data_IF_135154228748
#
_entry.id   IF_135154228748
#
_cell.length_a   1.000
_cell.length_b   1.000
_cell.length_c   1.000
_cell.angle_alpha   90.00
_cell.angle_beta   90.00
_cell.angle_gamma   90.00
#
_symmetry.space_group_name_H-M   'P 1'
#
loop_
_entity.id
_entity.type
_entity.pdbx_description
1 polymer ?
#
# COMPACT_ATOMS: atom_id res chain seq x y z
N UNK A 1 7.15 59.38 -12.27
CA UNK A 1 7.70 59.20 -13.81
C UNK A 1 9.13 58.29 -13.13
N UNK A 2 10.02 58.02 -12.19
CA UNK A 2 11.23 57.71 -12.39
C UNK A 2 11.07 56.23 -11.89
N UNK A 3 9.93 55.93 -11.13
CA UNK A 3 9.30 54.56 -10.54
C UNK A 3 8.78 54.06 -11.60
N UNK A 4 8.00 54.57 -12.85
CA UNK A 4 7.66 53.82 -13.86
C UNK A 4 8.59 53.42 -14.57
N UNK A 5 9.78 54.18 -15.03
CA UNK A 5 10.91 53.97 -15.56
C UNK A 5 11.82 53.04 -14.77
N UNK A 6 12.00 53.17 -13.28
CA UNK A 6 12.53 51.71 -12.51
C UNK A 6 12.08 50.31 -13.06
N UNK A 7 10.77 50.29 -12.76
CA UNK A 7 10.01 49.24 -12.90
C UNK A 7 9.71 49.00 -14.44
N UNK A 8 10.35 49.37 -15.58
CA UNK A 8 10.27 48.88 -16.89
C UNK A 8 11.58 48.34 -17.04
N UNK A 9 12.96 49.14 -16.56
CA UNK A 9 14.20 48.17 -16.41
C UNK A 9 14.21 46.43 -16.73
N UNK A 10 14.62 45.72 -17.48
CA UNK A 10 14.43 44.15 -17.22
C UNK A 10 13.11 43.60 -17.65
N UNK A 11 12.41 44.43 -17.96
CA UNK A 11 11.01 44.49 -18.51
C UNK A 11 10.19 44.71 -19.47
N UNK A 12 11.54 44.93 -20.14
CA UNK A 12 11.38 45.39 -21.99
C UNK A 12 11.08 44.27 -22.81
N UNK A 13 10.21 44.67 -23.65
CA UNK A 13 9.19 43.65 -24.36
C UNK A 13 9.55 44.24 -26.04
N UNK A 14 10.74 44.50 -26.70
CA UNK A 14 10.82 45.00 -27.89
C UNK A 14 11.07 43.71 -28.91
N UNK A 15 11.09 42.46 -28.29
CA UNK A 15 11.00 41.66 -29.62
C UNK A 15 9.52 40.47 -29.30
N UNK A 16 8.79 41.28 -28.34
CA UNK A 16 7.29 39.68 -28.14
C UNK A 16 7.35 38.90 -27.82
N UNK A 17 8.57 38.22 -27.33
CA UNK A 17 8.82 37.31 -26.51
C UNK A 17 8.52 36.64 -25.67
N UNK A 18 8.60 37.74 -24.22
CA UNK A 18 8.09 38.31 -22.80
C UNK A 18 6.82 37.58 -22.67
N UNK A 19 5.74 38.03 -23.46
CA UNK A 19 4.72 37.30 -23.16
C UNK A 19 4.04 35.90 -24.11
N UNK A 20 5.33 35.52 -24.66
CA UNK A 20 5.40 34.10 -25.04
C UNK A 20 5.81 33.31 -23.54
N UNK A 21 7.28 33.93 -23.12
CA UNK A 21 7.56 33.04 -22.19
C UNK A 21 6.70 33.28 -20.70
N UNK A 22 5.83 34.07 -20.64
CA UNK A 22 5.03 34.20 -19.87
C UNK A 22 3.66 33.52 -19.81
N UNK A 23 3.30 33.25 -20.65
CA UNK A 23 2.46 32.31 -21.59
C UNK A 23 2.82 30.74 -21.32
N UNK A 24 4.13 30.61 -21.46
CA UNK A 24 4.04 29.49 -21.81
C UNK A 24 4.83 28.61 -19.97
N UNK A 25 5.56 30.13 -19.63
CA UNK A 25 5.58 29.68 -17.74
C UNK A 25 4.56 29.35 -17.27
N UNK A 26 2.95 30.18 -17.51
CA UNK A 26 1.47 30.11 -17.10
C UNK A 26 1.04 28.40 -17.80
N UNK A 27 1.25 28.02 -18.88
CA UNK A 27 0.69 26.44 -19.12
C UNK A 27 1.95 25.85 -19.15
N UNK A 28 3.30 25.78 -18.22
CA UNK A 28 4.07 24.66 -17.85
C UNK A 28 3.20 24.46 -16.11
N UNK A 29 3.46 25.38 -15.49
CA UNK A 29 2.38 25.61 -14.16
C UNK A 29 0.80 24.87 -13.97
N UNK A 30 0.33 25.14 -15.02
CA UNK A 30 -0.73 24.80 -15.01
C UNK A 30 -0.67 23.03 -15.21
N UNK A 31 0.11 22.20 -16.41
CA UNK A 31 0.63 21.10 -16.54
C UNK A 31 0.79 20.90 -15.36
N UNK A 32 2.44 21.09 -14.72
CA UNK A 32 2.45 20.64 -13.31
C UNK A 32 1.61 20.32 -11.95
N UNK A 33 0.84 21.37 -12.23
CA UNK A 33 -0.39 21.37 -10.99
C UNK A 33 -1.35 20.26 -11.68
N UNK A 34 -1.27 19.49 -12.86
CA UNK A 34 -2.28 18.56 -12.57
C UNK A 34 -1.70 17.17 -13.00
N UNK A 35 -0.32 17.11 -13.24
CA UNK A 35 0.45 16.23 -13.30
C UNK A 35 0.49 16.09 -11.50
N UNK A 36 1.12 16.74 -10.79
CA UNK A 36 1.07 16.13 -9.56
C UNK A 36 -0.26 15.81 -8.72
N UNK A 37 -1.08 16.42 -8.92
CA UNK A 37 -2.62 16.28 -8.90
C UNK A 37 -2.94 14.59 -9.12
N UNK A 38 -2.40 14.10 -10.40
CA UNK A 38 -2.74 12.71 -10.94
C UNK A 38 -1.65 11.76 -9.96
N UNK A 39 -0.32 12.27 -9.84
CA UNK A 39 0.38 11.64 -9.14
C UNK A 39 0.02 11.80 -7.41
N UNK A 40 -0.49 12.39 -7.09
CA UNK A 40 -1.28 12.03 -5.56
C UNK A 40 -2.24 11.24 -5.87
N UNK A 41 -3.09 10.80 -6.58
CA UNK A 41 -3.86 10.19 -6.83
C UNK A 41 -3.32 8.21 -7.00
N UNK A 42 -1.92 8.63 -7.64
CA UNK A 42 -1.64 7.08 -7.80
C UNK A 42 -0.42 6.87 -6.80
N UNK A 43 -0.58 7.47 -5.37
CA UNK A 43 0.77 7.65 -4.69
C UNK A 43 -0.01 6.21 -3.97
N UNK A 44 -1.13 6.42 -3.95
CA UNK A 44 -1.55 5.07 -3.20
C UNK A 44 -1.33 3.75 -3.90
N UNK A 45 -1.14 3.95 -5.24
CA UNK A 45 -0.71 2.41 -5.69
C UNK A 45 0.60 2.43 -6.07
N UNK A 46 1.89 2.95 -4.71
CA UNK A 46 2.91 2.74 -5.32
C UNK A 46 3.68 1.48 -4.92
N UNK A 47 4.15 0.91 -5.95
CA UNK A 47 4.39 -0.53 -5.89
C UNK A 47 5.67 -0.99 -5.59
N UNK A 48 6.41 0.06 -4.78
CA UNK A 48 6.60 -0.43 -3.76
C UNK A 48 6.55 -0.47 -2.11
N UNK A 49 5.28 -0.08 -1.91
CA UNK A 49 4.49 -0.20 -0.81
C UNK A 49 3.75 -1.33 -0.96
N UNK A 50 3.04 -1.87 -2.03
CA UNK A 50 2.62 -2.88 -2.44
C UNK A 50 3.79 -4.03 -2.02
N UNK A 51 4.56 -4.26 -2.41
CA UNK A 51 5.60 -4.86 -2.36
C UNK A 51 6.10 -5.90 -1.52
N UNK A 52 6.15 -4.38 -0.28
CA UNK A 52 6.68 -4.61 1.35
C UNK A 52 5.57 -5.21 1.73
N UNK A 53 4.45 -4.73 1.48
CA UNK A 53 2.89 -5.25 1.93
C UNK A 53 2.79 -6.72 1.31
N UNK A 54 3.15 -6.89 0.43
CA UNK A 54 3.30 -8.38 0.32
C UNK A 54 3.97 -9.67 0.84
N UNK A 55 5.24 -9.26 1.17
CA UNK A 55 6.30 -9.44 1.81
C UNK A 55 5.90 -9.69 3.23
N UNK A 56 5.30 -8.73 3.83
CA UNK A 56 4.77 -8.68 5.00
C UNK A 56 3.47 -10.01 4.82
N UNK A 57 2.69 -10.03 4.34
CA UNK A 57 1.81 -10.32 4.49
C UNK A 57 2.35 -12.09 4.21
N UNK A 58 3.03 -12.59 2.97
CA UNK A 58 3.51 -13.93 3.22
C UNK A 58 4.32 -14.20 4.39
N UNK A 59 5.13 -13.40 5.13
CA UNK A 59 5.54 -13.58 6.49
C UNK A 59 4.84 -14.03 7.31
N UNK A 60 3.40 -13.37 7.37
CA UNK A 60 1.94 -13.98 8.02
C UNK A 60 1.20 -15.41 8.06
N UNK A 61 1.79 -15.42 7.21
CA UNK A 61 0.95 -17.25 5.91
C UNK A 61 1.90 -17.99 6.87
N UNK A 62 2.86 -17.75 6.54
CA UNK A 62 3.59 -18.64 6.85
C UNK A 62 4.19 -18.99 8.26
N UNK A 63 3.94 -17.81 9.51
CA UNK A 63 3.55 -17.91 11.02
C UNK A 63 2.43 -18.60 11.41
N UNK A 64 0.90 -17.86 10.26
CA UNK A 64 0.00 -19.11 10.56
C UNK A 64 -0.23 -20.08 10.34
N UNK A 65 0.59 -21.00 9.00
CA UNK A 65 0.82 -22.12 9.03
C UNK A 65 1.07 -22.85 10.25
N UNK A 66 2.32 -22.14 10.55
CA UNK A 66 3.68 -22.59 11.89
C UNK A 66 2.30 -22.94 12.85
N UNK A 67 2.01 -21.98 13.17
CA UNK A 67 0.74 -21.80 14.19
C UNK A 67 -0.24 -23.18 14.21
N UNK A 68 -0.97 -23.16 12.98
CA UNK A 68 -1.62 -24.52 12.42
C UNK A 68 -1.14 -25.93 12.60
N UNK A 69 -0.05 -25.58 11.95
CA UNK A 69 0.66 -27.36 12.25
C UNK A 69 1.14 -27.82 13.81
N UNK A 70 1.28 -26.29 14.54
CA UNK A 70 1.77 -26.76 16.20
C UNK A 70 0.17 -26.97 16.52
N UNK A 71 -0.67 -26.40 16.33
CA UNK A 71 -2.35 -26.40 17.21
C UNK A 71 -2.38 -28.12 16.61
N UNK A 72 -2.81 -28.53 15.19
CA UNK A 72 -2.81 -29.67 14.89
C UNK A 72 -2.05 -31.25 15.46
N UNK A 73 -0.61 -30.91 15.83
CA UNK A 73 0.85 -31.52 16.39
C UNK A 73 -0.28 -31.93 18.26
N UNK A 74 -1.11 -31.00 18.83
CA UNK A 74 -1.25 -30.45 19.57
C UNK A 74 -2.41 -31.35 19.90
N UNK A 75 -3.72 -31.25 18.89
CA UNK A 75 -4.94 -32.13 18.73
C UNK A 75 -4.28 -33.60 18.51
N UNK A 76 -3.43 -33.82 17.69
CA UNK A 76 -3.05 -35.13 17.64
C UNK A 76 -2.29 -36.10 18.49
N UNK A 77 -1.54 -35.33 18.86
CA UNK A 77 -1.23 -35.75 20.50
C UNK A 77 -2.46 -35.99 21.94
N UNK A 78 -3.80 -35.55 22.15
CA UNK A 78 -4.15 -35.05 22.59
C UNK A 78 -5.39 -36.39 22.36
N UNK A 79 -5.93 -36.68 20.83
CA UNK A 79 -6.45 -37.73 20.69
C UNK A 79 -5.95 -39.22 20.19
N UNK A 80 -5.00 -39.29 20.41
CA UNK A 80 -3.61 -40.66 20.16
C UNK A 80 -3.09 -41.04 20.83
N UNK A 81 -2.78 -40.09 21.81
CA UNK A 81 -1.46 -40.28 22.97
C UNK A 81 -2.84 -40.18 24.28
N UNK A 82 -3.42 -39.00 24.32
CA UNK A 82 -4.44 -39.31 25.50
C UNK A 82 -5.81 -40.24 25.43
N UNK A 83 -6.20 -40.04 24.45
CA UNK A 83 -7.53 -41.23 24.12
C UNK A 83 -8.51 -39.88 24.30
N UNK A 84 -8.24 -38.89 24.29
CA UNK A 84 -9.59 -37.58 24.11
C UNK A 84 -10.36 -37.88 23.26
N UNK A 85 -11.80 -37.44 23.33
CA UNK A 85 -12.22 -37.74 21.89
C UNK A 85 -11.89 -36.26 20.80
N UNK A 86 -12.64 -36.35 19.53
CA UNK A 86 -12.00 -35.16 18.84
C UNK A 86 -12.38 -34.21 19.47
N UNK A 87 -14.03 -34.02 20.00
CA UNK A 87 -14.85 -32.98 20.15
C UNK A 87 -14.13 -32.23 21.71
N UNK A 88 -13.66 -32.75 22.87
CA UNK A 88 -13.09 -32.61 24.05
C UNK A 88 -11.26 -31.99 23.37
N UNK A 89 -11.07 -32.21 22.53
CA UNK A 89 -9.62 -32.01 22.03
C UNK A 89 -9.59 -30.54 20.89
N UNK A 90 -10.81 -30.41 20.48
CA UNK A 90 -10.89 -29.06 19.61
C UNK A 90 -11.23 -28.02 20.80
N UNK A 91 -12.32 -28.67 22.37
CA UNK A 91 -12.89 -27.41 23.02
C UNK A 91 -11.17 -27.73 24.08
N UNK A 92 -10.61 -27.69 24.10
CA UNK A 92 -9.17 -26.94 24.83
C UNK A 92 -8.34 -26.51 24.12
N UNK A 93 -8.15 -26.86 22.92
CA UNK A 93 -7.47 -25.99 21.87
C UNK A 93 -7.84 -24.79 21.46
N UNK A 94 -9.62 -24.57 21.86
CA UNK A 94 -9.98 -23.49 21.93
C UNK A 94 -10.76 -23.28 20.45
N UNK A 95 -10.24 -24.28 19.15
CA UNK A 95 -10.66 -24.33 17.72
C UNK A 95 -12.10 -24.69 17.36
N UNK A 96 -12.37 -24.26 16.23
CA UNK A 96 -13.80 -25.13 16.17
C UNK A 96 -13.64 -26.07 15.22
N UNK A 97 -14.13 -27.23 14.48
CA UNK A 97 -14.20 -27.88 13.52
C UNK A 97 -14.09 -27.52 12.18
N UNK A 98 -13.64 -26.73 11.92
CA UNK A 98 -13.66 -25.89 10.54
C UNK A 98 -12.49 -24.98 10.29
N UNK A 99 -11.86 -25.34 11.67
CA UNK A 99 -10.22 -24.46 11.67
C UNK A 99 -9.74 -24.96 10.84
N UNK A 100 -8.79 -24.55 10.05
CA UNK A 100 -7.76 -25.11 9.03
C UNK A 100 -6.97 -23.74 8.64
N UNK A 101 -5.61 -24.28 7.21
CA UNK A 101 -5.08 -22.88 7.30
C UNK A 101 -5.46 -22.08 6.24
N UNK A 102 -5.29 -20.82 6.52
CA UNK A 102 -5.57 -20.08 5.66
C UNK A 102 -5.80 -19.32 4.05
N UNK A 103 -4.99 -20.57 3.83
CA UNK A 103 -4.99 -20.69 2.38
C UNK A 103 -5.87 -21.09 1.90
N UNK A 104 -6.78 -21.95 2.74
CA UNK A 104 -7.60 -22.95 2.20
C UNK A 104 -9.00 -21.65 1.74
N UNK A 105 -9.08 -20.69 2.49
CA UNK A 105 -10.47 -19.69 2.92
C UNK A 105 -9.85 -18.74 2.04
N UNK A 106 -8.86 -18.47 1.33
CA UNK A 106 -9.16 -17.03 0.42
C UNK A 106 -9.17 -17.31 -0.77
N UNK A 107 -9.83 -16.64 -1.45
CA UNK A 107 -10.37 -16.54 -2.71
C UNK A 107 -8.49 -16.53 -3.67
N UNK A 108 -8.45 -17.13 -4.66
CA UNK A 108 -7.65 -17.52 -5.87
C UNK A 108 -8.11 -15.96 -6.87
#
# INVERSE_FOLDING_TARGET
>A
EAELADAKRGREDEDGERPKKLAKLAELHATRAKLEAELAVLKENDPQALADLEKELEMCKEAANRWTDNIFACKSYLTKKRGMSNKEALKILGISSDFDYPEDKIPK
#
